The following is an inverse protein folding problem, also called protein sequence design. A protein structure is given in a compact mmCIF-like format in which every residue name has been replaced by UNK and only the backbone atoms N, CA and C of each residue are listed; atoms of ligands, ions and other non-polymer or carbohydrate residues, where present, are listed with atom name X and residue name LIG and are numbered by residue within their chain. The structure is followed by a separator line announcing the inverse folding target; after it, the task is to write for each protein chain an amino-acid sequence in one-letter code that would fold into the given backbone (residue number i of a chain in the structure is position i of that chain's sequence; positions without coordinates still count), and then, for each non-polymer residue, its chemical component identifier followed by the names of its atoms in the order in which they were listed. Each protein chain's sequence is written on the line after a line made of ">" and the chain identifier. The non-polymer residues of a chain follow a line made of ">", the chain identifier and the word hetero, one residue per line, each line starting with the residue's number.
data_IF_103307619216
#
_entry.id   IF_103307619216
#
_cell.length_a   1.000
_cell.length_b   1.000
_cell.length_c   1.000
_cell.angle_alpha   90.00
_cell.angle_beta   90.00
_cell.angle_gamma   90.00
#
_symmetry.space_group_name_H-M   'P 1'
#
loop_
_entity.id
_entity.type
_entity.pdbx_description
1 polymer ?
#
# COMPACT_ATOMS: atom_id res chain seq x y z
N UNK A 1 37.62 32.74 -29.91
CA UNK A 1 37.37 32.42 -28.72
C UNK A 1 35.95 32.29 -28.35
N UNK A 2 35.30 31.32 -27.99
CA UNK A 2 33.92 31.61 -27.86
C UNK A 2 33.96 30.08 -26.48
N UNK A 3 33.92 30.29 -25.57
CA UNK A 3 33.58 29.81 -24.00
C UNK A 3 32.50 29.08 -24.06
N UNK A 4 32.07 28.21 -24.47
CA UNK A 4 31.11 27.49 -23.84
C UNK A 4 30.57 26.95 -23.04
N UNK A 5 29.37 27.88 -22.54
CA UNK A 5 29.16 27.40 -21.04
C UNK A 5 28.16 25.81 -21.31
N UNK A 6 28.77 24.98 -20.46
CA UNK A 6 28.10 23.91 -20.07
C UNK A 6 27.07 23.81 -19.00
N UNK A 7 26.07 23.87 -19.01
CA UNK A 7 24.95 24.44 -18.01
C UNK A 7 24.28 22.33 -17.82
N UNK A 8 25.13 22.14 -16.94
CA UNK A 8 24.91 21.09 -16.24
C UNK A 8 23.85 20.53 -15.76
N UNK A 9 22.86 19.61 -16.14
CA UNK A 9 21.46 19.52 -15.95
C UNK A 9 21.57 19.12 -14.48
N UNK A 10 21.16 19.28 -13.18
CA UNK A 10 21.29 18.58 -11.72
C UNK A 10 20.22 17.74 -11.69
N UNK A 11 20.95 17.03 -10.96
CA UNK A 11 20.52 15.38 -10.87
C UNK A 11 19.64 15.77 -9.67
N UNK A 12 18.37 15.02 -9.51
CA UNK A 12 17.60 14.57 -8.41
C UNK A 12 17.94 13.38 -8.00
N UNK A 13 18.46 13.77 -6.40
CA UNK A 13 19.48 12.54 -5.76
C UNK A 13 18.07 11.86 -4.47
N UNK A 14 17.00 12.62 -4.73
CA UNK A 14 15.81 11.84 -3.98
C UNK A 14 15.27 10.80 -4.49
N UNK A 15 15.25 9.60 -4.05
CA UNK A 15 14.67 9.09 -4.72
C UNK A 15 15.49 8.02 -5.00
N UNK A 16 16.67 7.82 -5.17
CA UNK A 16 18.37 7.09 -5.49
C UNK A 16 18.35 5.60 -3.75
N UNK A 17 18.32 4.86 -4.49
CA UNK A 17 19.13 3.78 -2.99
C UNK A 17 20.34 4.21 -3.08
N UNK A 18 20.77 3.93 -1.79
CA UNK A 18 22.12 4.07 -0.99
C UNK A 18 23.10 3.81 -1.73
N UNK A 19 23.36 2.86 -2.42
CA UNK A 19 24.12 1.63 -3.82
C UNK A 19 24.26 3.16 -4.74
N UNK A 20 23.21 3.64 -5.38
CA UNK A 20 23.23 4.74 -6.46
C UNK A 20 23.57 6.11 -5.88
N UNK A 21 23.33 6.33 -4.49
CA UNK A 21 23.81 7.47 -4.08
C UNK A 21 25.00 7.90 -3.72
N UNK A 22 25.78 6.30 -3.48
CA UNK A 22 27.23 6.39 -3.04
C UNK A 22 27.90 6.37 -4.42
N UNK A 23 27.28 5.41 -5.23
CA UNK A 23 28.27 5.77 -7.17
C UNK A 23 28.33 7.12 -7.55
N UNK A 24 27.35 7.90 -7.44
CA UNK A 24 27.03 9.55 -7.61
C UNK A 24 28.17 10.04 -6.61
N UNK A 25 27.85 10.08 -5.20
CA UNK A 25 28.81 10.92 -4.84
C UNK A 25 30.44 10.30 -4.69
N UNK A 26 30.75 9.57 -5.09
CA UNK A 26 32.30 8.91 -5.19
C UNK A 26 32.28 9.69 -6.70
N UNK A 27 31.42 9.36 -7.92
CA UNK A 27 31.82 9.90 -9.18
C UNK A 27 32.02 11.64 -9.37
N UNK A 28 32.07 12.36 -8.18
CA UNK A 28 32.37 13.27 -8.04
C UNK A 28 32.99 13.68 -6.91
N UNK A 29 34.31 12.92 -6.28
CA UNK A 29 35.51 12.88 -5.78
C UNK A 29 35.35 12.67 -4.38
N UNK A 30 33.85 12.51 -4.07
CA UNK A 30 33.85 12.26 -2.54
C UNK A 30 33.93 11.13 -1.80
N UNK A 31 34.34 10.34 -0.67
CA UNK A 31 34.37 9.11 0.10
C UNK A 31 33.23 8.11 0.19
N UNK A 32 32.81 7.58 0.38
CA UNK A 32 31.53 7.09 0.96
C UNK A 32 31.15 7.12 2.18
N UNK A 33 31.80 7.42 3.31
CA UNK A 33 31.38 8.19 4.39
C UNK A 33 30.85 9.43 4.28
N UNK A 34 30.94 10.49 3.86
CA UNK A 34 30.23 11.36 2.95
C UNK A 34 28.66 11.49 2.40
N UNK A 35 28.74 9.89 1.11
CA UNK A 35 27.25 9.26 0.91
C UNK A 35 26.52 9.24 1.80
N UNK A 36 27.33 8.23 2.91
CA UNK A 36 26.58 7.98 4.10
C UNK A 36 25.31 9.24 4.93
N UNK A 37 26.66 10.32 4.81
CA UNK A 37 26.37 11.66 5.79
C UNK A 37 25.11 12.37 4.98
N UNK A 38 24.94 12.34 3.78
CA UNK A 38 24.51 12.46 2.92
C UNK A 38 22.70 11.81 2.78
N UNK A 39 22.73 10.49 2.71
CA UNK A 39 21.91 10.06 3.14
C UNK A 39 21.39 9.94 4.48
N UNK A 40 22.33 9.55 5.89
CA UNK A 40 21.01 10.44 6.64
C UNK A 40 21.12 11.71 6.61
N UNK A 41 20.75 12.55 5.90
CA UNK A 41 20.68 14.38 6.34
C UNK A 41 19.43 14.27 4.97
N UNK A 42 19.76 13.57 3.96
CA UNK A 42 18.00 12.72 3.12
C UNK A 42 16.60 13.02 4.09
N UNK A 43 16.79 11.99 5.11
CA UNK A 43 16.14 11.69 5.99
C UNK A 43 16.62 11.52 7.91
N UNK A 44 16.84 12.93 7.92
CA UNK A 44 17.69 13.20 9.57
C UNK A 44 18.52 14.54 8.98
N UNK A 45 19.19 14.76 10.40
CA UNK A 45 20.25 16.04 10.81
C UNK A 45 21.46 15.95 10.42
N UNK A 46 21.78 17.52 9.50
CA UNK A 46 23.30 17.84 9.78
C UNK A 46 23.68 18.06 8.40
N UNK A 47 24.73 18.67 7.66
CA UNK A 47 25.64 18.42 6.48
C UNK A 47 26.73 19.59 6.83
N UNK A 48 27.79 19.05 6.38
CA UNK A 48 29.06 19.97 6.32
C UNK A 48 28.72 21.15 5.55
N UNK A 49 29.67 22.38 5.90
CA UNK A 49 29.82 23.39 4.52
C UNK A 49 30.34 22.99 3.27
N UNK A 50 31.10 22.51 3.10
CA UNK A 50 31.85 21.91 1.79
C UNK A 50 31.26 21.02 1.16
N UNK A 51 30.48 20.41 1.50
CA UNK A 51 29.21 19.17 1.01
C UNK A 51 28.10 19.78 0.42
N UNK A 52 27.62 20.79 1.39
CA UNK A 52 26.30 21.52 1.19
C UNK A 52 26.45 22.52 -0.09
N UNK A 53 27.85 23.35 -0.26
CA UNK A 53 28.18 23.56 -1.58
C UNK A 53 28.24 22.78 -2.74
N UNK A 54 28.97 21.48 -3.07
CA UNK A 54 28.72 20.62 -3.62
C UNK A 54 27.35 20.31 -4.12
N UNK A 55 26.36 20.04 -3.65
CA UNK A 55 24.90 19.78 -3.67
C UNK A 55 24.59 21.16 -4.49
N UNK A 56 24.34 22.24 -4.03
CA UNK A 56 24.26 23.59 -4.69
C UNK A 56 24.57 23.40 -5.87
N UNK A 57 25.76 22.91 -6.15
CA UNK A 57 26.21 22.95 -7.48
C UNK A 57 25.55 21.77 -8.74
N UNK A 58 25.66 20.53 -8.19
CA UNK A 58 25.46 19.79 -8.92
C UNK A 58 24.29 18.54 -8.66
N UNK A 59 23.28 19.18 -7.51
CA UNK A 59 21.95 18.83 -7.31
C UNK A 59 20.73 19.40 -6.83
N UNK A 60 19.62 19.20 -7.17
CA UNK A 60 18.29 20.24 -6.64
C UNK A 60 17.73 19.36 -5.66
N UNK A 61 17.79 20.19 -4.48
CA UNK A 61 16.98 19.53 -2.96
C UNK A 61 15.68 20.27 -3.36
N UNK A 62 14.57 19.26 -3.11
CA UNK A 62 13.38 19.25 -3.29
C UNK A 62 12.99 18.37 -2.07
N UNK A 63 12.63 19.30 -0.83
CA UNK A 63 11.34 18.31 0.24
C UNK A 63 10.37 17.71 -0.89
N UNK A 64 10.18 17.00 -0.31
CA UNK A 64 8.51 16.05 -1.02
C UNK A 64 8.18 16.99 0.01
N UNK A 65 7.08 18.05 -0.32
CA UNK A 65 5.60 18.09 0.08
C UNK A 65 4.76 16.88 -0.30
N UNK A 66 3.71 16.76 0.68
CA UNK A 66 2.93 15.56 0.52
C UNK A 66 2.26 15.55 -0.90
N UNK A 67 1.86 16.78 -1.30
CA UNK A 67 2.01 17.17 -2.47
C UNK A 67 2.45 16.67 -3.80
N UNK A 68 4.00 16.44 -3.76
CA UNK A 68 4.58 15.42 -4.98
C UNK A 68 4.46 14.36 -4.79
N UNK A 69 4.10 13.43 -3.92
CA UNK A 69 3.88 12.04 -4.34
C UNK A 69 2.71 12.09 -5.41
N UNK A 70 2.17 13.11 -5.26
CA UNK A 70 0.33 12.57 -6.47
C UNK A 70 0.71 12.68 -8.32
N UNK A 71 1.85 12.64 -8.37
CA UNK A 71 2.07 13.10 -10.06
C UNK A 71 2.58 11.87 -10.59
N UNK A 72 2.19 11.31 -11.45
CA UNK A 72 3.11 10.23 -12.35
C UNK A 72 3.30 10.80 -13.56
N UNK A 73 4.05 10.33 -14.29
CA UNK A 73 5.15 10.83 -15.47
C UNK A 73 4.03 11.47 -16.72
N UNK A 74 3.02 10.70 -16.20
CA UNK A 74 1.86 10.81 -17.42
C UNK A 74 1.08 11.88 -17.45
N UNK A 75 1.09 12.78 -16.08
CA UNK A 75 0.96 13.96 -15.87
C UNK A 75 -1.10 13.52 -15.17
N UNK A 76 -1.13 12.22 -15.12
CA UNK A 76 -2.55 11.82 -14.30
C UNK A 76 -2.35 12.23 -12.53
N UNK A 77 -3.18 13.26 -12.29
CA UNK A 77 -3.32 13.51 -10.88
C UNK A 77 -4.05 11.89 -9.95
N UNK A 78 -3.01 11.13 -10.18
CA UNK A 78 -3.90 9.60 -9.51
C UNK A 78 -3.52 10.03 -7.94
N UNK A 79 -5.29 9.56 -7.23
CA UNK A 79 -5.10 9.85 -5.74
C UNK A 79 -4.38 8.60 -5.18
N UNK A 80 -5.05 8.28 -4.18
CA UNK A 80 -4.54 7.24 -3.30
C UNK A 80 -4.62 5.20 -4.42
N UNK A 81 -3.74 5.51 -5.20
CA UNK A 81 -4.20 4.42 -6.35
C UNK A 81 -4.07 2.75 -5.86
N UNK A 82 -4.35 2.43 -6.53
CA UNK A 82 -3.89 0.60 -6.41
C UNK A 82 -1.89 0.29 -6.36
N UNK A 83 -1.59 0.57 -5.50
CA UNK A 83 0.12 0.61 -5.34
C UNK A 83 0.93 -0.08 -5.97
N UNK A 84 0.19 -1.25 -6.30
CA UNK A 84 0.87 -2.51 -6.97
C UNK A 84 1.10 -2.14 -8.71
N UNK A 85 0.16 -1.30 -8.86
CA UNK A 85 0.70 -0.58 -10.55
C UNK A 85 1.91 0.16 -10.61
N UNK A 86 2.03 0.04 -9.44
CA UNK A 86 3.67 0.80 -9.86
C UNK A 86 4.45 0.30 -8.78
N UNK A 87 4.87 -0.83 -9.14
CA UNK A 87 5.58 -2.17 -8.37
C UNK A 87 7.39 -1.56 -8.19
N UNK A 88 7.50 -0.61 -9.24
CA UNK A 88 9.13 -0.55 -9.10
C UNK A 88 9.51 0.54 -8.39
N UNK A 89 8.27 1.89 -8.10
CA UNK A 89 8.33 2.52 -7.45
C UNK A 89 8.33 2.11 -5.89
N UNK A 90 7.13 1.31 -5.61
CA UNK A 90 7.12 0.62 -4.50
C UNK A 90 8.18 0.17 -3.33
N UNK A 91 8.61 -0.97 -4.79
CA UNK A 91 9.62 -1.90 -4.15
C UNK A 91 11.02 -1.09 -3.34
N UNK A 92 11.46 0.10 -4.26
CA UNK A 92 12.47 1.56 -4.49
C UNK A 92 11.90 2.31 -2.92
N UNK A 93 10.56 2.54 -2.62
CA UNK A 93 10.43 3.36 -1.60
C UNK A 93 10.37 2.45 -0.64
N UNK A 94 10.02 0.94 -0.32
CA UNK A 94 9.77 0.35 0.93
C UNK A 94 11.43 0.03 1.00
N UNK A 95 12.53 -0.06 0.15
CA UNK A 95 14.14 -0.44 0.27
C UNK A 95 14.30 0.56 1.40
N UNK A 96 14.09 1.72 0.71
CA UNK A 96 14.51 3.21 1.41
C UNK A 96 14.02 3.31 2.37
N UNK A 97 12.78 2.87 3.36
CA UNK A 97 12.18 3.02 4.41
C UNK A 97 13.08 2.08 5.18
N UNK A 98 13.12 1.08 4.53
CA UNK A 98 14.06 -0.35 5.61
C UNK A 98 15.62 -0.07 5.60
N UNK A 99 15.86 0.98 4.83
CA UNK A 99 17.30 0.32 5.09
C UNK A 99 18.23 1.07 5.94
N UNK A 100 18.95 0.35 6.83
CA UNK A 100 19.32 0.38 8.01
C UNK A 100 20.48 2.11 8.38
N UNK A 101 20.79 2.50 7.26
CA UNK A 101 21.57 3.78 6.99
C UNK A 101 20.44 4.91 6.82
N UNK A 102 20.05 4.69 6.64
CA UNK A 102 18.84 5.35 6.25
C UNK A 102 17.44 5.69 7.40
N UNK A 103 16.19 5.49 7.11
CA UNK A 103 15.17 5.66 8.23
C UNK A 103 14.96 4.33 8.94
N UNK A 104 15.43 3.56 8.19
CA UNK A 104 15.65 2.16 9.47
C UNK A 104 14.57 2.30 10.29
N UNK A 105 13.09 1.45 9.97
CA UNK A 105 12.04 1.51 9.94
C UNK A 105 12.25 -0.34 10.01
N UNK A 106 11.32 -0.65 11.21
CA UNK A 106 11.58 -2.52 11.14
C UNK A 106 10.56 -2.63 9.58
N UNK A 107 11.04 -3.49 9.08
CA UNK A 107 9.86 -3.92 7.39
C UNK A 107 8.57 -4.54 8.16
N UNK A 108 8.58 -5.49 9.46
CA UNK A 108 7.14 -5.62 8.90
C UNK A 108 6.34 -4.16 9.78
N UNK A 109 6.61 -3.03 10.44
CA UNK A 109 5.96 -1.77 10.29
C UNK A 109 5.45 -0.93 8.98
N UNK A 110 6.40 -1.59 7.93
CA UNK A 110 6.06 -1.26 6.18
C UNK A 110 5.13 -1.87 5.43
N UNK A 111 3.71 -1.45 5.84
CA UNK A 111 3.07 -2.13 5.14
C UNK A 111 2.59 -1.54 4.46
N UNK A 112 2.41 -2.61 2.60
CA UNK A 112 2.04 -2.11 1.40
C UNK A 112 0.59 -2.70 1.23
N UNK A 113 -0.53 -1.89 1.16
CA UNK A 113 -2.11 -2.93 0.54
C UNK A 113 -1.81 -2.90 -0.43
N UNK A 114 -2.89 -4.03 -1.17
CA UNK A 114 -3.45 -4.57 -2.95
C UNK A 114 -4.57 -4.73 -2.70
N UNK A 115 -5.52 -4.37 -4.15
CA UNK A 115 -6.11 -4.71 -4.52
C UNK A 115 -6.41 -6.41 -4.81
N UNK A 116 -5.12 -6.89 -5.04
CA UNK A 116 -5.05 -8.30 -5.41
C UNK A 116 -4.66 -8.32 -6.92
N UNK A 117 -3.60 -7.40 -7.16
CA UNK A 117 -2.57 -7.96 -8.72
C UNK A 117 -2.20 -8.59 -8.62
N UNK A 118 -2.56 -10.00 -8.85
CA UNK A 118 -1.52 -11.04 -8.35
C UNK A 118 0.00 -11.25 -9.16
N UNK A 119 0.06 -11.08 -10.34
CA UNK A 119 1.27 -10.66 -11.17
C UNK A 119 2.60 -10.11 -10.09
N UNK A 120 1.89 -8.29 -9.91
CA UNK A 120 2.34 -7.75 -8.53
C UNK A 120 2.49 -8.02 -7.75
N UNK A 121 2.10 -8.23 -7.11
CA UNK A 121 1.77 -9.11 -5.95
C UNK A 121 3.02 -10.56 -5.68
N UNK A 122 3.48 -11.26 -6.65
CA UNK A 122 3.78 -12.36 -6.90
C UNK A 122 5.80 -11.38 -6.68
N UNK A 123 5.83 -10.25 -7.74
CA UNK A 123 6.94 -9.88 -7.58
C UNK A 123 7.16 -8.96 -6.44
N UNK A 124 5.87 -8.08 -5.59
CA UNK A 124 6.43 -7.57 -4.26
C UNK A 124 7.37 -8.84 -3.21
N UNK A 125 6.78 -9.87 -3.39
CA UNK A 125 6.59 -11.14 -2.07
C UNK A 125 8.25 -11.66 -2.15
N UNK A 126 8.81 -11.26 -3.73
CA UNK A 126 9.77 -11.64 -4.13
C UNK A 126 10.79 -10.82 -4.14
N UNK A 127 10.82 -9.36 -4.49
CA UNK A 127 11.63 -8.65 -4.48
C UNK A 127 11.86 -7.78 -2.67
N UNK A 128 10.65 -7.50 -1.84
CA UNK A 128 10.40 -6.92 -0.93
C UNK A 128 10.31 -8.15 0.25
N UNK A 129 10.77 -7.75 2.03
CA UNK A 129 10.46 -7.92 3.24
C UNK A 129 9.57 -7.13 3.86
N UNK A 130 8.92 -6.19 3.54
CA UNK A 130 7.96 -5.65 3.94
C UNK A 130 6.79 -6.06 4.05
N UNK A 131 5.68 -5.42 5.25
CA UNK A 131 4.62 -6.47 5.44
C UNK A 131 3.35 -6.19 4.37
N UNK A 132 2.81 -7.11 3.71
CA UNK A 132 1.75 -7.16 2.95
C UNK A 132 0.18 -6.69 3.69
N UNK A 133 -0.57 -5.92 3.10
CA UNK A 133 -2.10 -5.83 3.22
C UNK A 133 -2.35 -6.40 1.66
N UNK A 134 -3.69 -7.62 2.26
CA UNK A 134 -4.24 -7.74 0.93
C UNK A 134 -6.02 -7.28 1.30
N UNK A 135 -6.41 -6.92 0.61
CA UNK A 135 -8.12 -6.24 0.43
C UNK A 135 -8.31 -7.01 -0.33
N UNK A 136 -9.26 -8.22 0.47
CA UNK A 136 -10.10 -9.70 0.38
C UNK A 136 -11.55 -8.45 0.23
N UNK A 137 -11.92 -8.39 1.06
CA UNK A 137 -13.22 -7.46 1.55
C UNK A 137 -14.40 -8.88 0.76
N UNK A 138 -14.46 -9.94 0.37
CA UNK A 138 -15.24 -10.89 0.16
C UNK A 138 -15.31 -12.54 0.33
N UNK A 139 -16.06 -13.14 0.22
CA UNK A 139 -15.82 -14.45 0.72
C UNK A 139 -16.03 -15.76 -0.72
N UNK A 140 -16.89 -14.93 -1.74
CA UNK A 140 -17.17 -15.00 -3.19
C UNK A 140 -17.08 -14.66 -4.25
N UNK A 141 -16.83 -14.82 -5.51
CA UNK A 141 -16.43 -14.28 -6.14
C UNK A 141 -17.58 -13.27 -6.72
N UNK A 142 -18.72 -14.01 -6.86
CA UNK A 142 -20.39 -13.16 -7.23
C UNK A 142 -19.74 -11.67 -6.53
N UNK A 143 -20.16 -11.61 -4.96
CA UNK A 143 -19.76 -10.64 -4.56
C UNK A 143 -17.93 -9.83 -4.81
N UNK A 144 -17.32 -10.01 -4.91
CA UNK A 144 -15.50 -9.51 -4.46
C UNK A 144 -15.96 -9.03 -6.52
N UNK A 145 -16.77 -9.47 -7.34
CA UNK A 145 -16.61 -8.92 -8.90
C UNK A 145 -17.65 -7.90 -8.60
N UNK A 146 -18.49 -7.74 -7.89
CA UNK A 146 -19.43 -6.49 -7.69
C UNK A 146 -18.42 -5.48 -7.19
N UNK A 147 -17.70 -5.59 -5.71
CA UNK A 147 -17.36 -4.55 -4.95
C UNK A 147 -15.40 -4.41 -4.95
N UNK A 148 -15.01 -5.10 -5.54
CA UNK A 148 -13.78 -5.11 -6.02
C UNK A 148 -13.65 -5.61 -7.57
N UNK A 149 -13.62 -5.16 -8.75
CA UNK A 149 -14.12 -5.10 -10.11
C UNK A 149 -12.15 -5.94 -10.88
N UNK A 150 -11.91 -5.32 -9.89
CA UNK A 150 -10.00 -6.59 -10.33
C UNK A 150 -10.15 -8.01 -9.84
N UNK A 151 -11.49 -8.62 -9.33
CA UNK A 151 -11.52 -9.80 -9.18
C UNK A 151 -11.83 -10.63 -10.51
N UNK A 152 -12.48 -9.61 -11.58
CA UNK A 152 -12.51 -10.58 -12.61
C UNK A 152 -11.45 -10.95 -13.61
N UNK A 153 -10.02 -10.11 -13.13
CA UNK A 153 -9.17 -10.72 -14.17
C UNK A 153 -8.48 -11.66 -13.19
N UNK A 154 -8.31 -11.47 -11.48
CA UNK A 154 -7.53 -12.43 -10.54
C UNK A 154 -8.53 -13.15 -9.66
N UNK A 155 -9.63 -13.57 -9.77
CA UNK A 155 -10.35 -14.64 -8.75
C UNK A 155 -9.52 -14.78 -7.78
N UNK A 156 -10.80 -15.21 -6.45
CA UNK A 156 -10.51 -15.36 -5.17
C UNK A 156 -9.05 -16.64 -5.01
N UNK A 157 -9.87 -17.71 -6.09
CA UNK A 157 -8.90 -18.45 -6.14
C UNK A 157 -7.18 -18.84 -6.39
N UNK A 158 -7.19 -17.81 -7.65
CA UNK A 158 -6.03 -17.70 -7.89
C UNK A 158 -5.16 -16.43 -6.99
N UNK A 159 -5.86 -15.51 -6.28
CA UNK A 159 -5.40 -14.66 -5.45
C UNK A 159 -4.96 -15.88 -4.24
N UNK A 160 -5.58 -16.43 -3.44
CA UNK A 160 -5.54 -17.41 -2.67
C UNK A 160 -4.40 -17.91 -2.49
N UNK A 161 -4.49 -18.73 -3.93
CA UNK A 161 -3.35 -20.30 -4.07
C UNK A 161 -1.94 -19.46 -4.31
N UNK A 162 -1.78 -18.29 -5.01
CA UNK A 162 -0.49 -17.68 -4.92
C UNK A 162 0.08 -17.24 -3.67
N UNK A 163 -1.08 -16.73 -2.89
CA UNK A 163 -0.50 -16.52 -1.55
C UNK A 163 0.17 -17.68 -0.45
N UNK A 164 -0.90 -18.94 -1.35
CA UNK A 164 -0.25 -20.28 -0.92
C UNK A 164 1.15 -20.47 -1.14
N UNK A 165 1.29 -20.68 -2.42
CA UNK A 165 2.58 -20.90 -3.19
C UNK A 165 4.14 -19.87 -2.35
N UNK A 166 3.41 -18.66 -2.69
CA UNK A 166 4.64 -17.88 -2.42
C UNK A 166 4.63 -17.64 -0.73
N UNK A 167 4.09 -17.99 -0.15
CA UNK A 167 3.88 -17.81 1.62
C UNK A 167 5.05 -19.46 2.30
N UNK A 168 4.64 -20.15 1.66
CA UNK A 168 4.97 -21.51 1.86
C UNK A 168 6.85 -21.42 2.44
N UNK A 169 7.59 -20.67 1.99
CA UNK A 169 8.85 -20.94 1.88
C UNK A 169 9.19 -19.47 2.61
N UNK A 170 8.20 -18.68 3.15
CA UNK A 170 8.64 -17.58 3.91
C UNK A 170 8.70 -17.48 5.76
N UNK A 171 9.09 -18.05 6.17
CA UNK A 171 9.57 -18.57 7.49
C UNK A 171 8.44 -17.17 8.20
N UNK A 172 8.07 -17.24 8.90
CA UNK A 172 7.35 -16.24 9.98
C UNK A 172 6.79 -14.80 9.25
N UNK A 173 6.29 -14.71 7.85
CA UNK A 173 5.81 -13.91 7.10
C UNK A 173 4.14 -13.91 7.50
N UNK A 174 3.76 -13.14 8.03
CA UNK A 174 1.89 -13.22 7.84
C UNK A 174 1.32 -12.11 7.01
N UNK A 175 0.49 -12.47 5.89
CA UNK A 175 -0.09 -11.66 5.64
C UNK A 175 -1.35 -10.71 5.92
N UNK A 176 -1.57 -9.83 6.01
CA UNK A 176 -2.87 -9.18 6.38
C UNK A 176 -3.74 -9.11 5.87
N UNK A 177 -4.87 -9.92 5.85
CA UNK A 177 -6.39 -9.78 5.22
C UNK A 177 -7.19 -8.34 5.57
N UNK A 178 -7.37 -7.70 5.13
CA UNK A 178 -8.02 -6.36 5.17
C UNK A 178 -9.54 -7.03 4.50
N UNK A 179 -10.64 -6.93 5.47
CA UNK A 179 -11.96 -6.81 5.14
C UNK A 179 -13.28 -5.78 5.75
N UNK A 180 -13.53 -5.04 5.10
CA UNK A 180 -14.64 -3.70 5.17
C UNK A 180 -15.50 -4.81 5.37
N UNK A 181 -16.53 -4.39 6.58
CA UNK A 181 -17.47 -5.22 6.54
C UNK A 181 -18.69 -3.96 6.16
N UNK A 182 -19.51 -4.72 5.04
CA UNK A 182 -20.71 -4.34 4.50
C UNK A 182 -22.04 -4.79 5.45
N UNK A 183 -23.05 -4.02 5.34
CA UNK A 183 -23.88 -4.30 5.93
C UNK A 183 -24.58 -5.21 4.58
N UNK A 184 -25.12 -6.96 5.42
CA UNK A 184 -26.08 -7.34 4.38
C UNK A 184 -25.67 -7.66 2.87
N UNK A 185 -24.43 -7.88 2.86
CA UNK A 185 -23.60 -8.02 1.70
C UNK A 185 -22.50 -8.62 1.86
N UNK A 186 -21.54 -8.69 2.69
CA UNK A 186 -20.20 -10.09 3.21
C UNK A 186 -20.23 -9.98 4.70
N UNK A 187 -21.27 -9.74 5.46
CA UNK A 187 -21.15 -9.70 6.77
C UNK A 187 -21.99 -10.62 7.21
N UNK A 188 -22.53 -11.90 6.66
CA UNK A 188 -23.32 -13.17 7.18
C UNK A 188 -22.49 -14.64 8.08
N UNK A 189 -22.74 -14.63 9.29
CA UNK A 189 -21.87 -16.06 9.20
C UNK A 189 -21.82 -16.78 8.47
N UNK A 190 -22.15 -17.18 7.48
CA UNK A 190 -21.93 -17.97 6.46
C UNK A 190 -20.58 -17.22 5.65
N UNK A 191 -20.43 -16.27 5.85
CA UNK A 191 -19.28 -15.39 5.25
C UNK A 191 -18.10 -15.75 6.29
N UNK A 192 -18.28 -15.39 7.59
CA UNK A 192 -17.27 -15.76 8.26
C UNK A 192 -16.95 -17.36 8.09
N UNK A 193 -17.80 -18.63 8.17
CA UNK A 193 -17.36 -19.82 8.11
C UNK A 193 -16.83 -19.93 6.60
N UNK A 194 -17.08 -18.91 5.77
CA UNK A 194 -16.65 -19.38 3.97
C UNK A 194 -14.90 -18.61 4.02
N UNK A 195 -14.64 -17.66 5.06
CA UNK A 195 -13.56 -16.94 5.20
C UNK A 195 -12.61 -17.78 5.95
N UNK A 196 -12.53 -18.55 6.94
CA UNK A 196 -11.84 -19.59 7.88
C UNK A 196 -11.67 -20.52 6.87
N UNK A 197 -12.52 -20.93 6.15
CA UNK A 197 -12.39 -22.02 4.30
C UNK A 197 -10.62 -21.28 3.66
N UNK A 198 -11.56 -20.65 3.10
CA UNK A 198 -10.48 -19.79 2.25
C UNK A 198 -9.09 -19.43 2.56
N UNK A 199 -9.07 -18.41 3.82
CA UNK A 199 -7.64 -18.88 4.24
C UNK A 199 -6.83 -19.64 4.82
N UNK A 200 -7.44 -20.68 4.86
CA UNK A 200 -6.74 -21.91 5.01
C UNK A 200 -5.39 -22.74 4.58
N UNK A 201 -4.56 -22.68 5.99
CA UNK A 201 -3.24 -23.25 4.70
C UNK A 201 -2.29 -21.59 4.03
N UNK A 202 -2.95 -20.60 4.63
CA UNK A 202 -1.91 -19.02 4.29
C UNK A 202 -1.66 -18.43 5.96
N UNK A 203 -0.46 -18.22 6.09
CA UNK A 203 0.16 -18.02 7.07
C UNK A 203 -0.58 -16.08 7.34
N UNK A 204 -1.41 -15.71 8.24
CA UNK A 204 -2.17 -14.88 8.08
C UNK A 204 -2.97 -14.35 9.18
N UNK A 205 -2.93 -12.60 9.28
CA UNK A 205 -4.11 -12.32 9.88
C UNK A 205 -4.81 -11.45 9.48
N UNK A 206 -6.33 -11.31 10.30
CA UNK A 206 -7.86 -10.41 9.53
C UNK A 206 -7.63 -9.02 10.29
N UNK A 207 -8.22 -8.47 9.23
CA UNK A 207 -8.17 -7.26 9.43
C UNK A 207 -9.87 -6.86 9.69
N UNK A 208 -11.02 -6.73 10.23
CA UNK A 208 -12.01 -6.31 9.94
C UNK A 208 -12.46 -4.51 10.41
N UNK A 209 -12.57 -4.04 9.19
CA UNK A 209 -12.70 -2.64 9.21
C UNK A 209 -14.48 -2.20 9.02
N UNK A 210 -14.68 -1.72 9.88
CA UNK A 210 -15.95 -0.68 9.83
C UNK A 210 -15.98 0.01 8.15
N UNK A 211 -17.36 0.01 7.49
CA UNK A 211 -17.24 0.51 6.30
C UNK A 211 -17.84 2.35 7.24
N UNK A 212 -16.89 2.94 6.19
CA UNK A 212 -17.31 4.90 6.82
C UNK A 212 -18.12 5.08 5.17
N UNK A 213 -19.18 5.78 5.70
CA UNK A 213 -20.53 5.97 5.13
C UNK A 213 -19.80 6.93 3.82
N UNK A 214 -20.03 7.41 3.03
CA UNK A 214 -19.61 8.61 2.10
C UNK A 214 -21.13 8.77 1.00
N UNK A 215 -21.09 9.83 0.44
CA UNK A 215 -22.57 10.13 -0.48
C UNK A 215 -22.28 9.45 -1.74
N UNK A 216 -21.19 9.06 -2.23
CA UNK A 216 -21.05 8.09 -3.79
C UNK A 216 -21.37 6.32 -3.11
N UNK A 217 -21.51 6.40 -2.00
CA UNK A 217 -21.92 5.27 -1.76
C UNK A 217 -22.71 4.70 -0.94
N UNK A 218 -23.64 3.60 -1.93
CA UNK A 218 -25.08 3.23 -1.16
C UNK A 218 -24.97 1.79 0.03
N UNK A 219 -23.72 1.93 0.39
CA UNK A 219 -23.48 0.55 1.88
C UNK A 219 -23.53 1.17 3.01
N UNK A 220 -24.13 0.22 3.84
CA UNK A 220 -23.53 0.99 5.28
C UNK A 220 -23.28 -0.17 5.93
N UNK A 221 -22.27 0.33 7.14
CA UNK A 221 -21.69 -0.30 8.23
C UNK A 221 -22.24 -1.46 8.89
N UNK A 222 -22.05 -2.96 8.72
CA UNK A 222 -22.32 -3.55 9.73
C UNK A 222 -22.60 -2.95 11.16
N UNK A 223 -23.66 -3.43 12.13
CA UNK A 223 -23.58 -3.35 13.00
C UNK A 223 -22.38 -3.56 14.23
N UNK A 224 -22.33 -3.22 15.06
CA UNK A 224 -20.76 -3.26 15.95
C UNK A 224 -20.62 -4.84 16.81
N UNK A 225 -22.15 -5.14 17.30
CA UNK A 225 -22.04 -6.05 17.69
C UNK A 225 -22.31 -7.62 16.45
N UNK A 226 -22.90 -7.30 15.36
CA UNK A 226 -22.54 -8.46 14.42
C UNK A 226 -20.76 -8.55 13.79
N UNK A 227 -20.47 -7.55 13.63
CA UNK A 227 -18.81 -7.41 13.90
C UNK A 227 -17.79 -7.97 15.00
N UNK A 228 -18.73 -8.23 15.98
CA UNK A 228 -17.84 -8.59 17.07
C UNK A 228 -18.56 -10.54 17.28
N UNK A 229 -19.71 -10.88 16.45
CA UNK A 229 -20.03 -12.16 16.53
C UNK A 229 -18.83 -12.53 15.21
N UNK A 230 -19.27 -11.59 14.09
CA UNK A 230 -18.50 -12.50 12.95
C UNK A 230 -16.69 -12.57 13.21
N UNK A 231 -16.23 -11.49 13.68
CA UNK A 231 -14.56 -11.74 14.89
C UNK A 231 -14.62 -12.75 15.85
N UNK A 232 -15.49 -12.91 16.30
CA UNK A 232 -15.15 -14.36 17.36
C UNK A 232 -15.72 -15.30 16.72
N UNK A 233 -16.46 -15.94 15.79
CA UNK A 233 -16.64 -17.10 15.20
C UNK A 233 -14.99 -17.38 14.44
N UNK A 234 -14.49 -16.21 13.59
CA UNK A 234 -13.14 -15.93 13.17
C UNK A 234 -12.08 -16.68 14.39
N UNK A 235 -11.96 -16.46 15.63
CA UNK A 235 -11.25 -16.42 16.57
C UNK A 235 -11.03 -17.44 17.22
N UNK A 236 -12.84 -17.94 17.00
CA UNK A 236 -12.87 -19.45 17.84
C UNK A 236 -12.00 -20.56 16.96
N UNK A 237 -12.57 -20.69 15.48
CA UNK A 237 -11.09 -21.17 14.49
C UNK A 237 -10.14 -20.88 14.30
N UNK A 238 -9.56 -20.17 15.27
CA UNK A 238 -8.08 -20.24 15.56
C UNK A 238 -7.35 -19.16 14.69
N UNK A 239 -7.93 -18.06 14.33
CA UNK A 239 -7.64 -16.73 13.04
C UNK A 239 -7.08 -15.53 14.40
N UNK A 240 -6.04 -15.02 14.06
CA UNK A 240 -5.66 -14.04 14.32
C UNK A 240 -6.58 -12.59 13.62
N UNK A 241 -7.29 -12.06 14.54
CA UNK A 241 -8.36 -11.47 13.76
C UNK A 241 -8.01 -9.94 14.92
N UNK A 242 -8.43 -8.60 14.65
CA UNK A 242 -8.54 -7.29 14.69
C UNK A 242 -9.93 -6.78 14.31
N UNK A 243 -10.14 -6.35 14.87
CA UNK A 243 -11.22 -4.94 14.61
C UNK A 243 -11.03 -3.67 15.02
N UNK A 244 -10.98 -3.09 13.67
CA UNK A 244 -11.24 -1.59 13.23
C UNK A 244 -12.19 -0.74 13.00
N UNK A 245 -13.11 -0.41 14.69
CA UNK A 245 -14.41 0.38 14.86
C UNK A 245 -13.61 1.86 14.19
N UNK A 246 -15.28 2.36 13.55
CA UNK A 246 -15.01 3.85 12.90
C UNK A 246 -14.82 4.43 14.36
N UNK A 247 -13.21 5.28 13.94
CA UNK A 247 -13.59 6.62 15.35
C UNK A 247 -14.32 7.94 14.96
N UNK A 248 -15.35 8.24 15.72
CA UNK A 248 -16.20 9.01 15.28
C UNK A 248 -16.03 10.95 15.14
N UNK A 249 -14.74 10.55 14.88
CA UNK A 249 -14.61 12.32 14.57
C UNK A 249 -13.45 12.64 13.56
N UNK A 250 -12.56 11.61 12.14
CA UNK A 250 -12.15 12.14 11.24
C UNK A 250 -13.10 12.10 10.16
N UNK A 251 -13.52 13.12 10.18
CA UNK A 251 -13.93 14.05 8.87
C UNK A 251 -12.88 14.09 7.91
N UNK A 252 -13.07 13.16 6.37
CA UNK A 252 -12.39 13.47 5.19
C UNK A 252 -10.37 12.54 5.88
N UNK A 253 -10.35 11.40 6.87
CA UNK A 253 -9.18 11.05 6.75
C UNK A 253 -9.43 9.20 6.68
N UNK A 254 -10.58 8.89 6.63
CA UNK A 254 -10.60 7.23 6.53
C UNK A 254 -9.73 7.20 5.47
N UNK A 255 -9.11 5.27 5.42
CA UNK A 255 -9.10 4.85 4.60
C UNK A 255 -10.09 4.85 3.23
N UNK A 256 -10.00 5.29 2.22
CA UNK A 256 -10.65 5.30 0.91
C UNK A 256 -11.07 6.48 0.92
N UNK A 257 -11.01 7.72 1.74
CA UNK A 257 -11.57 8.71 1.08
C UNK A 257 -10.70 9.98 0.90
N UNK A 258 -9.31 9.50 0.73
CA UNK A 258 -8.28 10.45 0.36
C UNK A 258 -8.16 10.68 -1.12
N UNK A 259 -8.93 11.40 -1.61
CA UNK A 259 -9.42 12.21 -3.00
C UNK A 259 -9.72 13.51 -3.23
N UNK A 260 -9.53 14.52 -3.93
CA UNK A 260 -10.72 15.75 -4.50
C UNK A 260 -11.54 14.53 -5.09
N UNK A 261 -12.78 14.89 -5.00
CA UNK A 261 -14.20 14.50 -5.85
C UNK A 261 -14.00 15.59 -6.82
N UNK A 262 -12.99 14.78 -8.13
CA UNK A 262 -12.88 15.45 -9.39
C UNK A 262 -14.87 15.42 -10.15
N UNK A 263 -15.07 16.23 -10.90
CA UNK A 263 -16.17 16.01 -11.46
C UNK A 263 -17.16 14.17 -12.33
N UNK A 264 -15.87 13.85 -11.95
CA UNK A 264 -16.03 12.15 -12.09
C UNK A 264 -16.71 11.13 -11.74
N UNK A 265 -18.09 11.29 -11.25
CA UNK A 265 -18.70 10.26 -11.05
C UNK A 265 -18.25 8.69 -11.14
N UNK A 266 -17.57 8.04 -9.82
CA UNK A 266 -17.77 6.97 -9.84
C UNK A 266 -18.46 5.96 -11.22
N UNK A 267 -18.43 5.21 -11.63
CA UNK A 267 -19.38 4.58 -12.10
C UNK A 267 -19.92 3.37 -11.53
N UNK A 268 -21.54 3.18 -11.45
CA UNK A 268 -22.45 2.69 -10.76
C UNK A 268 -22.11 1.74 -11.06
N UNK A 269 -21.88 0.68 -10.31
CA UNK A 269 -21.52 -0.69 -10.79
C UNK A 269 -22.62 -1.39 -10.63
N UNK A 270 -23.26 -2.38 -11.37
CA UNK A 270 -24.19 -3.14 -11.81
C UNK A 270 -24.48 -4.10 -10.53
N UNK A 271 -25.52 -3.53 -9.46
CA UNK A 271 -26.43 -4.21 -7.83
C UNK A 271 -26.65 -5.73 -8.64
N UNK A 272 -25.80 -7.11 -7.88
CA UNK A 272 -26.05 -8.13 -8.36
C UNK A 272 -27.47 -8.38 -8.25
N UNK A 273 -28.72 -9.60 -8.48
CA UNK A 273 -29.79 -9.32 -8.17
C UNK A 273 -30.42 -9.55 -6.84
N UNK A 274 -29.58 -10.43 -5.97
CA UNK A 274 -29.67 -10.89 -4.82
C UNK A 274 -29.58 -9.81 -3.57
N UNK A 275 -28.55 -9.21 -4.58
CA UNK A 275 -28.29 -7.57 -3.39
C UNK A 275 -29.06 -6.19 -4.17
N UNK A 276 -30.30 -6.35 -4.57
CA UNK A 276 -30.92 -5.11 -4.84
C UNK A 276 -31.98 -4.36 -3.97
N UNK A 277 -31.94 -5.62 -3.25
CA UNK A 277 -33.00 -5.10 -1.57
C UNK A 277 -32.45 -4.45 -0.78
N UNK A 278 -31.18 -4.79 -0.54
CA UNK A 278 -29.74 -4.43 0.77
C UNK A 278 -29.39 -3.31 0.06
N UNK A 279 -28.94 -2.47 -1.13
CA UNK A 279 -28.52 -1.31 -1.32
C UNK A 279 -29.22 0.15 -1.62
#
# INVERSE_FOLDING_TARGET
>A
MSTQSSGGSKVLLKGMEFAELERWVRSHGFRSGQALMLWKRLYGDGLNKDFRKMLSENAEFKALTLKDILTASDGTRKGMGEPLHNIHNVIKGAAIMVDDQGLHFSPRKVTISTSGLVPQLKRFLRESNCALAVSLNATTDEVRNWIMPINRKYNLELLLQTLREELCSKHRYKVLFEYVMLAGVNDSIEDAKRLIGLVRGIPCKINLISFNPHSGSRFRPTPEEKMIEFRNILAEAGCVVFLRLSRGDDRMAACGQLGELGDTQAPVLRVPARFQTVV
#
